data_IF_069816358109
#
_entry.id   IF_069816358109
#
_cell.length_a   1.000
_cell.length_b   1.000
_cell.length_c   1.000
_cell.angle_alpha   90.00
_cell.angle_beta   90.00
_cell.angle_gamma   90.00
#
_symmetry.space_group_name_H-M   'P 1'
#
loop_
_entity.id
_entity.type
_entity.pdbx_description
1 polymer ?
#
# COMPACT_ATOMS: atom_id res chain seq x y z
N UNK A 1 16.42 -11.57 -7.83
CA UNK A 1 16.04 -12.67 -7.22
C UNK A 1 16.09 -14.22 -8.25
N UNK A 2 17.55 -14.65 -7.29
CA UNK A 2 17.67 -15.92 -8.06
C UNK A 2 17.78 -17.04 -7.46
N UNK A 3 17.54 -18.33 -7.64
CA UNK A 3 17.53 -19.78 -7.16
C UNK A 3 17.15 -20.63 -7.68
N UNK A 4 16.97 -22.36 -7.61
CA UNK A 4 16.77 -23.04 -8.12
C UNK A 4 15.09 -23.19 -8.38
N UNK A 5 14.56 -23.68 -9.28
CA UNK A 5 13.00 -24.03 -9.98
C UNK A 5 12.20 -24.82 -8.31
N UNK A 6 11.40 -23.89 -8.10
CA UNK A 6 10.43 -24.43 -6.76
C UNK A 6 10.70 -23.82 -5.58
N UNK A 7 11.85 -22.84 -5.73
CA UNK A 7 12.13 -22.33 -4.41
C UNK A 7 11.15 -21.07 -3.93
N UNK A 8 10.05 -21.17 -4.45
CA UNK A 8 9.28 -20.02 -4.42
C UNK A 8 9.20 -18.39 -4.53
N UNK A 9 10.09 -18.26 -5.71
CA UNK A 9 9.94 -17.00 -6.60
C UNK A 9 8.85 -16.75 -6.95
N UNK A 10 8.06 -17.58 -7.81
CA UNK A 10 7.11 -17.42 -8.53
C UNK A 10 6.35 -16.89 -7.60
N UNK A 11 6.11 -17.21 -6.39
CA UNK A 11 5.18 -16.58 -5.01
C UNK A 11 5.75 -15.29 -4.95
N UNK A 12 6.79 -15.01 -4.85
CA UNK A 12 7.12 -13.76 -4.62
C UNK A 12 6.59 -12.59 -5.53
N UNK A 13 7.14 -13.27 -7.20
CA UNK A 13 6.54 -12.20 -7.97
C UNK A 13 5.15 -11.87 -8.10
N UNK A 14 3.86 -13.39 -7.39
CA UNK A 14 2.51 -12.54 -7.48
C UNK A 14 2.29 -12.27 -6.56
N UNK A 15 3.29 -12.17 -5.25
CA UNK A 15 2.69 -11.14 -3.57
C UNK A 15 3.08 -9.80 -4.46
N UNK A 16 4.26 -9.21 -5.03
CA UNK A 16 3.80 -7.87 -5.89
C UNK A 16 3.17 -7.24 -6.79
N UNK A 17 3.15 -8.21 -7.50
CA UNK A 17 2.12 -7.94 -8.61
C UNK A 17 0.90 -8.10 -7.71
N UNK A 18 0.19 -8.70 -6.70
CA UNK A 18 -1.21 -8.26 -5.73
C UNK A 18 -0.65 -6.98 -5.24
N UNK A 19 0.62 -6.54 -4.69
CA UNK A 19 0.69 -5.39 -4.27
C UNK A 19 0.44 -4.11 -4.90
N UNK A 20 1.13 -4.00 -6.38
CA UNK A 20 0.83 -3.18 -7.17
C UNK A 20 -0.63 -3.55 -7.87
N UNK A 21 -1.69 -4.15 -7.88
CA UNK A 21 -2.68 -4.35 -8.57
C UNK A 21 -3.86 -3.50 -7.40
N UNK A 22 -3.26 -3.98 -6.13
CA UNK A 22 -4.25 -3.34 -4.51
C UNK A 22 -3.77 -1.65 -4.67
N UNK A 23 -2.82 -1.61 -5.12
CA UNK A 23 -2.49 0.20 -5.07
C UNK A 23 -2.93 0.88 -6.24
N UNK A 24 -3.03 0.03 -7.29
CA UNK A 24 -3.55 1.07 -8.65
C UNK A 24 -5.15 0.74 -8.36
N UNK A 25 -5.69 -0.20 -8.37
CA UNK A 25 -7.40 -0.45 -8.67
C UNK A 25 -7.73 -1.06 -6.97
N UNK A 26 -7.27 -1.13 -5.83
CA UNK A 26 -7.76 -1.85 -4.88
C UNK A 26 -8.28 -3.36 -4.97
N UNK A 27 -8.35 -4.03 -4.10
CA UNK A 27 -8.44 -5.40 -4.03
C UNK A 27 -8.71 -6.39 -5.19
N UNK A 28 -7.99 -7.12 -5.90
CA UNK A 28 -8.60 -7.62 -6.96
C UNK A 28 -9.46 -8.77 -6.59
N UNK A 29 -10.31 -8.63 -7.82
CA UNK A 29 -11.60 -9.68 -7.80
C UNK A 29 -11.20 -11.28 -7.58
N UNK A 30 -10.47 -11.20 -7.68
CA UNK A 30 -9.98 -13.00 -7.75
C UNK A 30 -9.42 -13.08 -6.63
N UNK A 31 -8.86 -12.11 -5.64
CA UNK A 31 -7.85 -12.34 -4.28
C UNK A 31 -8.99 -13.19 -3.24
N UNK A 32 -10.24 -13.33 -3.50
CA UNK A 32 -10.83 -14.32 -2.41
C UNK A 32 -10.49 -15.58 -2.56
N UNK A 33 -9.66 -15.79 -3.84
CA UNK A 33 -8.80 -17.51 -3.70
C UNK A 33 -7.61 -17.73 -3.32
N UNK A 34 -7.15 -16.17 -3.06
CA UNK A 34 -5.45 -16.10 -3.03
C UNK A 34 -5.10 -16.04 -1.21
N UNK A 35 -6.12 -16.45 -0.12
CA UNK A 35 -6.01 -17.18 1.02
C UNK A 35 -5.32 -18.59 1.28
N UNK A 36 -4.79 -18.35 2.37
CA UNK A 36 -4.13 -19.85 2.57
C UNK A 36 -4.81 -20.93 3.04
N UNK A 37 -4.91 -22.31 1.85
CA UNK A 37 -5.82 -22.82 1.88
C UNK A 37 -5.68 -24.66 3.12
N UNK A 38 -4.64 -24.06 3.94
CA UNK A 38 -4.19 -25.37 4.46
C UNK A 38 -5.32 -25.48 6.22
N UNK A 39 -5.94 -24.42 6.19
CA UNK A 39 -6.99 -24.80 6.76
C UNK A 39 -8.41 -23.78 6.32
N UNK A 40 -9.40 -24.37 6.62
CA UNK A 40 -10.64 -23.45 6.49
C UNK A 40 -10.87 -21.95 7.48
N UNK A 41 -10.28 -22.62 8.63
CA UNK A 41 -9.90 -21.04 9.21
C UNK A 41 -9.11 -20.11 9.16
N UNK A 42 -8.08 -20.58 7.61
CA UNK A 42 -7.54 -19.52 7.35
C UNK A 42 -8.25 -18.51 6.33
N UNK A 43 -9.65 -18.79 6.27
CA UNK A 43 -10.24 -18.15 5.08
C UNK A 43 -10.55 -16.69 5.05
N UNK A 44 -10.90 -16.36 6.90
CA UNK A 44 -10.95 -15.19 7.42
C UNK A 44 -9.93 -14.82 8.04
N UNK A 45 -8.95 -15.07 7.95
CA UNK A 45 -7.44 -14.52 8.62
C UNK A 45 -7.15 -13.56 7.55
N UNK A 46 -6.26 -12.39 8.44
CA UNK A 46 -5.68 -11.78 7.80
C UNK A 46 -4.31 -11.90 7.36
N UNK A 47 -4.21 -11.55 6.04
CA UNK A 47 -3.23 -11.66 5.37
C UNK A 47 -2.22 -10.22 5.16
N UNK A 48 -0.83 -9.76 5.58
CA UNK A 48 -0.40 -8.87 5.92
C UNK A 48 0.90 -8.61 4.82
N UNK A 49 0.75 -7.34 4.26
CA UNK A 49 1.74 -7.17 3.60
C UNK A 49 2.73 -5.39 3.73
N UNK A 50 3.39 -5.83 3.97
CA UNK A 50 4.81 -4.45 4.24
C UNK A 50 5.97 -4.61 3.39
N UNK A 51 6.13 -3.22 2.80
CA UNK A 51 7.05 -2.82 2.14
C UNK A 51 8.21 -2.28 2.77
N UNK A 52 9.61 -2.32 2.95
CA UNK A 52 10.38 -0.83 3.17
C UNK A 52 11.29 -0.70 2.15
N UNK A 53 11.49 0.52 2.38
CA UNK A 53 12.06 1.22 0.90
C UNK A 53 12.40 2.65 0.93
N UNK A 54 13.53 3.37 0.76
CA UNK A 54 13.93 4.47 0.38
C UNK A 54 13.26 5.17 -0.45
N UNK A 55 13.01 6.56 -0.12
CA UNK A 55 12.70 7.06 -1.54
C UNK A 55 13.29 9.06 -1.07
N UNK A 56 14.68 9.36 -1.68
CA UNK A 56 15.38 10.06 -1.37
C UNK A 56 16.24 10.00 -0.25
N UNK A 57 16.53 10.60 0.60
CA UNK A 57 17.03 10.21 2.32
C UNK A 57 16.29 9.70 2.95
N UNK A 58 14.91 9.79 2.51
CA UNK A 58 14.08 8.86 3.56
C UNK A 58 13.74 7.13 3.60
N UNK A 59 13.50 6.88 4.66
CA UNK A 59 13.18 5.53 4.62
C UNK A 59 11.85 5.21 5.31
N UNK A 60 11.19 4.39 4.81
CA UNK A 60 9.39 4.23 4.84
C UNK A 60 9.04 2.68 5.09
N UNK A 61 8.33 2.54 5.57
CA UNK A 61 7.51 1.32 5.91
C UNK A 61 6.47 1.75 5.61
N UNK A 62 5.50 1.27 4.66
CA UNK A 62 3.98 1.24 3.96
C UNK A 62 3.51 -0.46 4.29
N UNK A 63 2.18 -0.36 4.47
CA UNK A 63 2.11 -1.73 4.78
C UNK A 63 0.65 -1.61 4.55
N UNK A 64 -0.28 -2.91 4.43
CA UNK A 64 -1.41 -3.29 4.76
C UNK A 64 -2.04 -4.70 5.51
N UNK A 65 -2.74 -4.76 5.67
CA UNK A 65 -3.35 -6.02 6.41
C UNK A 65 -5.23 -6.25 5.40
N UNK A 66 -5.42 -7.69 5.20
CA UNK A 66 -6.80 -7.67 4.07
C UNK A 66 -6.83 -8.87 4.64
N UNK A 67 -8.63 -9.26 5.28
CA UNK A 67 -9.11 -10.26 4.55
C UNK A 67 -9.64 -10.77 3.46
N UNK A 68 -8.55 -11.43 2.39
CA UNK A 68 -8.62 -11.64 1.29
C UNK A 68 -9.90 -12.24 0.53
N UNK A 69 -10.34 -13.05 1.45
CA UNK A 69 -11.89 -13.55 0.73
C UNK A 69 -13.23 -12.76 1.08
N UNK A 70 -12.94 -12.05 1.93
CA UNK A 70 -13.98 -10.74 1.70
C UNK A 70 -13.77 -9.14 1.21
N UNK A 71 -12.42 -9.67 0.20
CA UNK A 71 -11.72 -8.07 -0.51
C UNK A 71 -11.95 -7.14 0.73
N UNK A 72 -11.83 -7.07 2.02
CA UNK A 72 -11.86 -6.23 2.98
C UNK A 72 -10.66 -5.93 3.72
N UNK A 73 -10.32 -4.45 2.83
CA UNK A 73 -8.70 -3.60 4.01
C UNK A 73 -8.84 -3.80 5.57
N UNK A 74 -8.65 -4.66 6.12
CA UNK A 74 -8.56 -4.07 7.65
C UNK A 74 -7.92 -3.03 8.40
N UNK A 75 -6.33 -3.11 8.10
CA UNK A 75 -5.73 -1.86 7.99
C UNK A 75 -4.98 -1.35 6.93
N UNK A 76 -4.51 0.36 7.22
CA UNK A 76 -3.58 0.32 6.43
C UNK A 76 -2.62 1.16 7.06
N UNK A 77 -0.98 1.49 6.90
CA UNK A 77 -0.28 2.41 7.34
C UNK A 77 0.93 2.88 7.13
N UNK A 78 1.45 4.00 6.95
CA UNK A 78 2.70 4.43 6.68
C UNK A 78 3.46 4.99 7.79
N UNK A 79 4.82 4.60 7.61
CA UNK A 79 5.75 5.04 9.00
C UNK A 79 7.27 5.83 8.41
N UNK A 80 7.46 6.58 8.88
CA UNK A 80 8.93 7.16 8.38
C UNK A 80 9.78 6.69 9.48
N UNK A 81 11.26 5.51 9.02
CA UNK A 81 11.87 5.23 10.10
C UNK A 81 12.99 5.97 10.22
N UNK A 82 13.16 6.39 11.22
CA UNK A 82 14.55 7.14 11.63
C UNK A 82 15.71 6.35 11.75
N UNK A 83 17.16 7.01 11.46
CA UNK A 83 18.40 6.61 12.09
C UNK A 83 18.43 5.95 13.32
N UNK A 84 18.07 6.62 14.24
CA UNK A 84 18.20 5.79 15.50
C UNK A 84 17.12 4.81 16.01
N UNK A 85 16.53 4.05 14.63
CA UNK A 85 15.35 2.66 14.89
C UNK A 85 13.57 3.28 15.27
N UNK A 86 13.48 4.35 16.05
CA UNK A 86 12.56 5.02 15.96
C UNK A 86 11.95 5.14 14.47
N UNK A 87 10.63 5.61 15.01
CA UNK A 87 9.41 5.17 13.31
C UNK A 87 8.33 6.38 14.11
N UNK A 88 8.38 7.54 13.02
CA UNK A 88 7.29 8.14 12.48
C UNK A 88 5.89 8.00 11.74
N UNK A 89 4.89 7.62 12.50
CA UNK A 89 3.72 7.52 11.94
C UNK A 89 3.51 8.85 10.72
N UNK A 90 3.23 8.36 9.88
CA UNK A 90 2.58 9.34 8.99
C UNK A 90 1.50 9.00 8.56
N UNK A 91 0.70 8.34 8.66
CA UNK A 91 -1.19 7.67 9.09
C UNK A 91 -1.28 6.54 9.26
N UNK A 92 -2.42 6.16 9.81
CA UNK A 92 -2.76 4.66 9.76
C UNK A 92 -4.49 4.95 9.65
N UNK A 93 -4.97 3.87 9.41
CA UNK A 93 -6.22 3.88 8.79
C UNK A 93 -6.58 2.36 9.63
N UNK A 94 -8.12 1.95 10.37
CA UNK A 94 -8.28 0.88 10.73
C UNK A 94 -9.85 0.63 10.26
N UNK A 95 -9.91 -0.51 9.17
CA UNK A 95 -10.79 -1.17 8.07
C UNK A 95 -11.44 0.04 7.44
N UNK A 96 -12.69 0.21 7.62
CA UNK A 96 -13.48 1.39 7.28
C UNK A 96 -13.27 2.63 7.90
N UNK A 97 -12.89 3.15 8.94
CA UNK A 97 -13.25 4.62 9.39
C UNK A 97 -12.09 5.22 8.76
N UNK A 98 -12.36 6.33 9.09
CA UNK A 98 -12.01 7.87 8.57
C UNK A 98 -10.41 7.68 9.10
N UNK A 99 -9.31 7.76 7.46
CA UNK A 99 -7.99 8.13 8.24
C UNK A 99 -7.19 8.70 9.21
N UNK A 100 -6.39 8.60 10.06
CA UNK A 100 -5.62 9.59 10.55
C UNK A 100 -4.28 9.68 10.09
N UNK A 101 -3.88 10.97 10.38
CA UNK A 101 -2.40 11.52 10.37
C UNK A 101 -1.91 11.13 11.74
N UNK A 102 -0.74 10.95 11.71
CA UNK A 102 -0.18 10.69 13.00
C UNK A 102 0.13 12.48 13.56
N UNK A 103 0.64 12.25 14.65
CA UNK A 103 0.82 13.38 15.17
C UNK A 103 1.75 14.48 15.47
N UNK A 104 2.82 13.84 14.79
CA UNK A 104 4.04 14.49 14.31
C UNK A 104 4.20 15.19 13.31
N UNK A 105 3.28 14.67 12.27
CA UNK A 105 2.92 15.81 10.59
C UNK A 105 2.12 16.58 11.29
N UNK A 106 2.73 17.88 10.69
CA UNK A 106 2.66 18.94 10.98
C UNK A 106 1.82 20.04 9.86
N UNK A 107 0.84 19.95 9.53
CA UNK A 107 0.31 20.60 8.22
C UNK A 107 -0.34 22.01 8.93
N UNK A 108 0.10 23.22 7.63
CA UNK A 108 -0.68 24.02 7.28
C UNK A 108 -2.53 23.62 7.73
N UNK A 109 -3.19 24.69 7.85
CA UNK A 109 -4.70 24.72 8.33
C UNK A 109 -5.40 24.37 6.67
N UNK A 110 -4.62 24.97 5.90
CA UNK A 110 -5.54 24.27 4.56
C UNK A 110 -5.24 23.25 4.27
N UNK A 111 -3.91 22.53 4.46
CA UNK A 111 -3.82 21.28 4.24
C UNK A 111 -4.45 20.23 5.34
N UNK A 112 -4.69 20.56 6.57
CA UNK A 112 -5.54 20.03 7.23
C UNK A 112 -7.10 19.76 6.84
N UNK A 113 -7.59 20.75 6.70
CA UNK A 113 -8.98 20.93 5.89
C UNK A 113 -9.00 19.99 4.57
N UNK A 114 -7.72 19.85 3.72
CA UNK A 114 -8.27 19.52 2.46
C UNK A 114 -7.85 17.85 2.74
N UNK A 115 -6.89 17.38 4.00
CA UNK A 115 -7.19 16.10 4.09
C UNK A 115 -7.84 15.77 5.15
N UNK A 116 -9.02 16.18 5.87
CA UNK A 116 -10.20 15.56 6.58
C UNK A 116 -11.12 15.77 5.21
N UNK A 117 -11.03 16.43 4.73
CA UNK A 117 -12.31 16.07 3.55
C UNK A 117 -11.89 15.20 2.64
N UNK A 118 -10.96 14.89 2.28
CA UNK A 118 -10.62 13.65 1.64
C UNK A 118 -10.42 12.36 2.66
N UNK A 119 -10.27 12.00 4.05
CA UNK A 119 -10.02 10.87 4.81
C UNK A 119 -11.69 11.00 5.28
N UNK A 120 -12.95 11.90 5.35
CA UNK A 120 -14.20 11.94 5.75
C UNK A 120 -14.56 11.49 3.99
N UNK A 121 -14.37 11.62 3.17
CA UNK A 121 -14.72 11.00 1.95
C UNK A 121 -14.78 9.62 1.39
N UNK A 122 -13.53 9.15 1.87
CA UNK A 122 -13.22 8.03 1.94
C UNK A 122 -13.16 7.03 2.79
N UNK A 123 -14.04 8.01 4.19
CA UNK A 123 -14.58 6.80 4.98
C UNK A 123 -15.80 5.48 5.05
N UNK A 124 -15.85 4.38 5.07
CA UNK A 124 -16.32 3.37 4.46
C UNK A 124 -16.47 2.78 3.43
N UNK A 125 -15.06 2.80 2.66
CA UNK A 125 -14.37 2.13 1.95
C UNK A 125 -13.83 1.33 2.33
N UNK A 126 -13.57 0.01 2.27
CA UNK A 126 -12.71 -1.06 2.60
C UNK A 126 -12.26 -2.03 1.86
N UNK A 127 -12.85 -1.63 0.32
CA UNK A 127 -12.17 -2.75 -0.90
C UNK A 127 -10.82 -1.64 -1.50
N UNK A 128 -10.34 -0.77 -0.74
CA UNK A 128 -8.84 0.41 -1.29
C UNK A 128 -8.46 0.79 -0.72
N UNK A 129 -7.33 0.96 -1.15
CA UNK A 129 -6.49 1.82 -0.24
C UNK A 129 -6.00 3.43 -0.23
N UNK A 130 -6.15 3.94 0.77
CA UNK A 130 -6.31 5.07 1.08
C UNK A 130 -5.05 6.01 0.75
N UNK A 131 -3.74 5.56 0.28
CA UNK A 131 -2.73 5.82 -0.43
C UNK A 131 -3.34 6.26 -1.48
N UNK A 132 -3.85 5.48 -2.41
CA UNK A 132 -4.06 5.54 -3.83
C UNK A 132 -5.34 6.07 -3.75
N UNK A 133 -6.61 6.52 -2.98
CA UNK A 133 -6.99 8.05 -2.88
C UNK A 133 -6.28 9.24 -2.84
N UNK A 134 -5.47 8.96 -1.71
CA UNK A 134 -4.53 10.29 -1.98
C UNK A 134 -3.77 10.79 -2.88
N UNK A 135 -3.67 9.83 -4.24
CA UNK A 135 -2.93 10.12 -5.61
C UNK A 135 -3.84 10.22 -6.27
N UNK A 136 -4.94 9.98 -6.27
CA UNK A 136 -6.43 10.12 -7.61
C UNK A 136 -6.72 11.61 -7.64
N UNK A 137 -6.80 11.71 -9.06
CA UNK A 137 -6.46 13.21 -9.65
C UNK A 137 -5.97 14.40 -8.85
N UNK A 138 -4.77 13.85 -7.89
CA UNK A 138 -4.97 15.36 -6.98
C UNK A 138 -3.07 15.29 -6.67
N UNK A 139 -3.12 16.94 -7.09
CA UNK A 139 -1.62 17.54 -6.86
C UNK A 139 -1.40 17.98 -5.61
N UNK A 140 0.41 17.77 -5.71
CA UNK A 140 0.71 18.27 -4.09
C UNK A 140 2.03 18.99 -5.19
N UNK A 141 2.27 20.34 -4.55
CA UNK A 141 3.15 21.15 -4.75
C UNK A 141 4.61 20.61 -4.03
N UNK A 142 5.34 20.93 -3.98
CA UNK A 142 6.97 20.48 -3.18
C UNK A 142 6.71 20.82 -1.79
N UNK A 143 6.47 21.59 -1.84
CA UNK A 143 6.43 22.41 0.11
C UNK A 143 5.38 21.74 0.58
N UNK A 144 4.49 20.73 0.27
CA UNK A 144 3.39 20.53 0.86
C UNK A 144 3.73 19.28 1.82
N UNK A 145 3.30 19.39 3.41
CA UNK A 145 3.56 18.44 3.95
C UNK A 145 2.47 16.94 3.62
N UNK A 146 2.11 17.10 2.81
CA UNK A 146 0.96 15.96 2.52
C UNK A 146 1.81 15.30 1.21
N UNK A 147 2.86 15.80 0.71
CA UNK A 147 3.34 15.20 -0.48
C UNK A 147 3.95 14.04 -0.61
N UNK A 148 4.53 13.84 0.83
CA UNK A 148 4.91 12.25 0.79
C UNK A 148 3.84 11.01 0.41
N UNK A 149 2.47 11.17 0.55
CA UNK A 149 1.60 10.04 -0.31
C UNK A 149 2.20 10.16 -1.68
N UNK A 150 2.22 11.52 -2.55
CA UNK A 150 2.44 10.97 -3.49
C UNK A 150 3.99 10.86 -3.75
N UNK A 151 4.96 10.57 -3.20
CA UNK A 151 6.05 10.17 -3.12
C UNK A 151 6.13 8.84 -3.10
N UNK A 152 5.67 7.98 -1.91
CA UNK A 152 5.30 6.65 -1.22
C UNK A 152 4.68 6.16 -2.91
N UNK A 153 3.65 6.58 -3.29
CA UNK A 153 3.28 5.79 -4.23
C UNK A 153 3.77 6.13 -5.74
N UNK A 154 4.55 7.02 -6.05
CA UNK A 154 5.45 6.65 -7.02
C UNK A 154 6.00 5.92 -6.76
N UNK A 155 6.81 5.87 -5.55
CA UNK A 155 8.03 4.96 -5.48
C UNK A 155 7.55 3.11 -5.60
N UNK A 156 6.31 3.19 -5.48
CA UNK A 156 5.91 1.94 -5.57
C UNK A 156 5.24 1.90 -6.74
N UNK A 157 4.94 2.55 -7.99
CA UNK A 157 4.58 2.21 -8.87
C UNK A 157 5.63 2.27 -9.92
N UNK A 158 6.87 2.85 -9.53
CA UNK A 158 7.53 2.90 -10.49
C UNK A 158 8.75 1.78 -10.37
N UNK A 159 9.23 1.20 -8.94
CA UNK A 159 10.30 0.41 -8.52
C UNK A 159 9.67 -0.19 -8.41
N UNK A 160 8.64 -1.20 -8.66
CA UNK A 160 8.29 -2.44 -8.60
C UNK A 160 8.00 -2.77 -9.92
N UNK A 161 8.54 -3.76 -10.53
CA UNK A 161 8.63 -3.66 -11.79
C UNK A 161 8.90 -5.27 -12.27
N UNK A 162 7.72 -5.54 -12.68
CA UNK A 162 7.00 -7.49 -12.60
C UNK A 162 7.23 -7.65 -14.17
N UNK A 163 8.25 -8.57 -14.58
CA UNK A 163 9.11 -8.95 -15.37
C UNK A 163 8.21 -10.21 -15.46
N UNK A 164 6.98 -10.51 -16.25
CA UNK A 164 6.40 -12.04 -16.24
C UNK A 164 7.20 -12.58 -17.62
N UNK A 165 8.32 -13.60 -16.92
CA UNK A 165 8.65 -14.40 -17.88
C UNK A 165 8.08 -15.02 -19.11
N UNK A 166 6.99 -15.20 -19.01
CA UNK A 166 5.96 -16.05 -20.37
C UNK A 166 5.17 -14.95 -21.20
N UNK A 167 5.16 -13.52 -20.79
CA UNK A 167 5.22 -12.49 -21.90
C UNK A 167 6.39 -12.47 -22.82
N UNK A 168 6.42 -13.54 -23.86
CA UNK A 168 7.61 -13.43 -24.90
C UNK A 168 7.66 -11.86 -25.56
N UNK A 169 9.55 -11.34 -25.14
CA UNK A 169 9.37 -10.27 -25.78
C UNK A 169 8.92 -10.51 -27.52
N UNK A 170 8.07 -10.12 -27.80
CA UNK A 170 7.84 -9.98 -29.44
C UNK A 170 8.77 -8.81 -29.82
N UNK A 171 10.03 -9.64 -29.99
CA UNK A 171 10.77 -8.83 -31.19
C UNK A 171 9.59 -8.09 -32.55
N UNK A 172 9.51 -7.01 -32.47
CA UNK A 172 9.06 -6.57 -33.81
C UNK A 172 10.14 -5.21 -34.21
#
# INVERSE_FOLDING_TARGET
>A
VYGANASGKSNLFRVFDFIKATINEGLPVNSVNDFCRNSMENKSRESVFELQFTVGDKFYAYGFSAVLSERRITEEWLYELLQDGSANELFIREGANTPVLGKKVKLTKAEENRFSVYAEDFAGYDGRLFLSEMNRGKKYEETSKLRFFRDVFNWLNNNIIILNPNMGISHT
#
